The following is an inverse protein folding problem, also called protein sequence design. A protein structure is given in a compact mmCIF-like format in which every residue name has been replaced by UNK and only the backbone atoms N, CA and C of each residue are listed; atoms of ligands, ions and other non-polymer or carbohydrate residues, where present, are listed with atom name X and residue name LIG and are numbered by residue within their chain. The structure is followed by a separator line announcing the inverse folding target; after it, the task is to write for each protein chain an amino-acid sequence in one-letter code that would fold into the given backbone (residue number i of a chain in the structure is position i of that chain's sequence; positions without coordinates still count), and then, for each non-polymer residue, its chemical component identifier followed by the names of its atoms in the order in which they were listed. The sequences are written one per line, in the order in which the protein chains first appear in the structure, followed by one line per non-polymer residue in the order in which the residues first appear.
data_IF_143380742712
#
_entry.id   IF_143380742712
#
_cell.length_a   1.000
_cell.length_b   1.000
_cell.length_c   1.000
_cell.angle_alpha   90.00
_cell.angle_beta   90.00
_cell.angle_gamma   90.00
#
_symmetry.space_group_name_H-M   'P 1'
#
loop_
_entity.id
_entity.type
_entity.pdbx_description
1 polymer ?
#
# COMPACT_ATOMS: atom_id res chain seq x y z
N UNK A 1 -14.76 20.71 -27.78
CA UNK A 1 -15.12 19.08 -27.50
C UNK A 1 -13.52 19.05 -27.57
N UNK A 2 -12.88 18.63 -26.98
CA UNK A 2 -11.06 18.39 -27.15
C UNK A 2 -10.98 16.36 -27.23
N UNK A 3 -10.83 16.78 -28.43
CA UNK A 3 -10.55 15.38 -29.18
C UNK A 3 -9.31 14.64 -27.85
N UNK A 4 -9.68 13.47 -26.95
CA UNK A 4 -9.12 13.23 -25.83
C UNK A 4 -7.92 12.56 -27.25
N UNK A 5 -6.58 12.71 -26.85
CA UNK A 5 -5.30 12.51 -28.18
C UNK A 5 -4.63 10.72 -26.88
N UNK A 6 -5.75 9.96 -27.38
CA UNK A 6 -5.68 8.61 -27.16
C UNK A 6 -3.77 7.79 -27.67
N UNK A 7 -3.04 8.20 -26.93
CA UNK A 7 -2.08 7.38 -27.28
C UNK A 7 -2.25 6.12 -27.47
N UNK A 8 -2.14 5.43 -28.82
CA UNK A 8 -2.54 3.90 -29.10
C UNK A 8 -1.46 3.21 -28.91
N UNK A 9 -0.89 2.45 -28.07
CA UNK A 9 0.02 1.91 -27.07
C UNK A 9 0.23 0.75 -28.27
N UNK A 10 -0.72 0.46 -28.79
CA UNK A 10 -0.72 -1.42 -29.32
C UNK A 10 0.66 -0.96 -31.08
N UNK A 11 0.84 0.61 -31.56
CA UNK A 11 1.21 1.03 -32.74
C UNK A 11 2.60 0.83 -32.56
N UNK A 12 3.13 1.01 -30.93
CA UNK A 12 4.47 1.13 -30.58
C UNK A 12 4.48 0.23 -30.01
N UNK A 13 4.03 -1.31 -29.59
CA UNK A 13 4.23 -2.58 -29.04
C UNK A 13 3.71 -3.56 -30.31
N UNK A 14 3.23 -3.06 -31.60
CA UNK A 14 3.29 -3.75 -32.81
C UNK A 14 2.14 -4.97 -32.85
N UNK A 15 1.30 -5.10 -32.05
CA UNK A 15 0.61 -6.09 -31.84
C UNK A 15 -1.04 -6.22 -31.08
N UNK A 16 -1.20 -5.56 -30.59
CA UNK A 16 -2.76 -5.30 -29.39
C UNK A 16 -3.49 -4.28 -29.97
N UNK A 17 -4.44 -4.37 -30.64
CA UNK A 17 -6.04 -3.46 -30.61
C UNK A 17 -6.21 -3.88 -29.27
N UNK A 18 -6.07 -3.07 -28.32
CA UNK A 18 -7.57 -2.63 -27.34
C UNK A 18 -8.36 -1.87 -27.80
N UNK A 19 -9.49 -2.34 -28.31
CA UNK A 19 -10.86 -2.07 -28.37
C UNK A 19 -11.06 -1.94 -26.93
N UNK A 20 -11.52 -0.81 -26.48
CA UNK A 20 -12.03 -0.51 -25.02
C UNK A 20 -12.59 -1.85 -24.92
N UNK A 21 -11.94 -2.36 -23.80
CA UNK A 21 -12.39 -3.30 -22.55
C UNK A 21 -13.82 -3.57 -22.44
N UNK A 22 -14.49 -2.30 -22.24
CA UNK A 22 -15.98 -1.87 -21.77
C UNK A 22 -16.68 -2.47 -22.98
N UNK A 23 -16.01 -1.90 -24.87
CA UNK A 23 -17.48 -1.95 -25.49
C UNK A 23 -17.46 -3.72 -25.52
N UNK A 24 -16.46 -4.41 -25.79
CA UNK A 24 -16.41 -5.67 -25.56
C UNK A 24 -17.19 -6.23 -24.62
N UNK A 25 -16.88 -6.02 -23.41
CA UNK A 25 -17.66 -6.63 -22.59
C UNK A 25 -19.25 -6.56 -22.24
N UNK A 26 -19.87 -5.82 -22.85
CA UNK A 26 -20.89 -5.37 -22.73
C UNK A 26 -21.85 -6.39 -24.24
N UNK A 27 -20.92 -6.19 -25.51
CA UNK A 27 -21.26 -6.71 -26.44
C UNK A 27 -21.32 -8.24 -26.66
N UNK A 28 -20.54 -9.10 -26.02
CA UNK A 28 -19.88 -10.19 -26.27
C UNK A 28 -20.27 -11.50 -24.94
N UNK A 29 -20.88 -12.54 -25.95
CA UNK A 29 -21.47 -13.47 -24.81
C UNK A 29 -20.56 -13.95 -24.20
N UNK A 30 -20.55 -14.13 -22.47
CA UNK A 30 -19.25 -14.87 -21.89
C UNK A 30 -18.65 -16.11 -22.72
N UNK A 31 -18.86 -16.49 -23.15
CA UNK A 31 -18.67 -17.61 -23.64
C UNK A 31 -17.54 -17.27 -25.26
N UNK A 32 -18.09 -16.25 -25.96
CA UNK A 32 -17.86 -16.14 -27.29
C UNK A 32 -16.04 -15.56 -26.42
N UNK A 33 -15.43 -14.65 -25.62
CA UNK A 33 -14.84 -14.58 -25.10
C UNK A 33 -14.29 -15.24 -24.13
N UNK A 34 -14.41 -16.47 -24.12
CA UNK A 34 -13.32 -17.27 -23.05
C UNK A 34 -13.29 -18.27 -24.39
N UNK A 35 -13.37 -18.02 -25.67
CA UNK A 35 -13.02 -19.03 -26.90
C UNK A 35 -12.06 -18.04 -27.19
N UNK A 36 -12.58 -16.83 -27.66
CA UNK A 36 -11.53 -15.74 -28.58
C UNK A 36 -10.40 -15.52 -27.07
N UNK A 37 -10.26 -15.51 -25.57
CA UNK A 37 -9.18 -15.26 -25.22
C UNK A 37 -8.21 -16.79 -25.08
N UNK A 38 -9.11 -18.02 -25.01
CA UNK A 38 -8.16 -18.95 -24.94
C UNK A 38 -7.39 -20.02 -26.43
N UNK A 39 -7.98 -19.10 -27.69
CA UNK A 39 -7.36 -18.92 -28.75
C UNK A 39 -6.49 -17.85 -29.24
N UNK A 40 -6.48 -16.62 -28.64
CA UNK A 40 -5.57 -15.73 -28.59
C UNK A 40 -4.70 -15.27 -27.38
N UNK A 41 -4.65 -15.85 -26.30
CA UNK A 41 -4.01 -15.42 -25.09
C UNK A 41 -2.67 -16.16 -25.04
N UNK A 42 -2.95 -17.75 -25.16
CA UNK A 42 -1.99 -18.90 -24.98
C UNK A 42 -1.03 -18.49 -26.41
N UNK A 43 -1.41 -18.09 -27.46
CA UNK A 43 -0.57 -18.26 -28.37
C UNK A 43 0.47 -16.89 -28.60
N UNK A 44 -0.17 -16.07 -28.12
CA UNK A 44 0.64 -14.93 -28.35
C UNK A 44 1.07 -14.24 -26.82
N UNK A 45 0.92 -15.35 -25.97
CA UNK A 45 2.09 -14.88 -24.15
C UNK A 45 0.97 -13.91 -23.38
N UNK A 46 -0.25 -13.07 -24.11
CA UNK A 46 -0.93 -12.45 -23.33
C UNK A 46 -1.31 -13.18 -21.83
N UNK A 47 -1.92 -12.44 -20.81
CA UNK A 47 -1.65 -12.17 -19.44
C UNK A 47 -3.66 -13.01 -19.99
N UNK A 48 -3.51 -14.26 -18.94
CA UNK A 48 -4.77 -14.86 -19.62
C UNK A 48 -5.69 -14.53 -18.08
N UNK A 49 -6.40 -14.30 -18.03
CA UNK A 49 -7.69 -13.83 -17.09
C UNK A 49 -8.72 -14.80 -17.73
N UNK A 50 -8.94 -16.19 -16.25
CA UNK A 50 -10.26 -16.77 -16.76
C UNK A 50 -11.58 -16.09 -16.20
N UNK A 51 -12.67 -16.02 -16.62
CA UNK A 51 -13.68 -15.47 -16.45
C UNK A 51 -13.99 -15.72 -14.92
N UNK A 52 -14.32 -15.08 -14.29
CA UNK A 52 -14.73 -15.13 -12.49
C UNK A 52 -15.74 -16.35 -12.45
N UNK A 53 -16.37 -16.63 -13.35
CA UNK A 53 -17.56 -17.91 -12.96
C UNK A 53 -17.02 -19.01 -12.77
N UNK A 54 -15.92 -19.61 -13.86
CA UNK A 54 -15.56 -20.84 -13.09
C UNK A 54 -14.51 -20.73 -12.45
N UNK A 55 -14.16 -20.04 -11.75
CA UNK A 55 -13.41 -19.90 -10.10
C UNK A 55 -14.78 -20.40 -9.10
N UNK A 56 -14.16 -21.77 -8.61
CA UNK A 56 -14.72 -21.92 -7.38
C UNK A 56 -13.44 -21.87 -6.40
N UNK A 57 -13.36 -21.94 -5.13
CA UNK A 57 -12.22 -21.56 -3.88
C UNK A 57 -11.50 -22.97 -4.53
N UNK A 58 -12.31 -23.70 -4.41
CA UNK A 58 -10.94 -25.34 -4.61
C UNK A 58 -10.08 -25.14 -5.65
N UNK A 59 -10.90 -24.54 -7.05
CA UNK A 59 -9.87 -24.13 -8.19
C UNK A 59 -9.23 -23.40 -7.75
N UNK A 60 -9.42 -22.32 -7.36
CA UNK A 60 -8.23 -21.56 -6.72
C UNK A 60 -7.20 -21.88 -5.70
N UNK A 61 -7.34 -22.50 -4.96
CA UNK A 61 -6.51 -23.51 -4.58
C UNK A 61 -5.36 -24.27 -5.32
N UNK A 62 -6.03 -25.30 -6.34
CA UNK A 62 -5.91 -25.96 -6.57
C UNK A 62 -4.59 -25.16 -7.51
N UNK A 63 -4.61 -23.91 -7.89
CA UNK A 63 -4.21 -23.27 -9.14
C UNK A 63 -3.04 -22.73 -8.48
N UNK A 64 -3.19 -21.81 -7.37
CA UNK A 64 -2.53 -22.01 -6.46
C UNK A 64 -1.03 -22.48 -6.13
N UNK A 65 -1.50 -23.65 -6.01
CA UNK A 65 -0.59 -24.65 -5.32
C UNK A 65 0.50 -25.35 -6.57
N UNK A 66 -0.01 -25.62 -7.38
CA UNK A 66 0.72 -25.73 -8.83
C UNK A 66 1.46 -24.46 -9.14
N UNK A 67 0.72 -23.60 -8.81
CA UNK A 67 1.75 -22.13 -9.48
C UNK A 67 3.10 -22.46 -8.33
N UNK A 68 2.47 -22.57 -7.42
CA UNK A 68 3.79 -22.50 -5.86
C UNK A 68 4.69 -23.57 -6.24
N UNK A 69 4.51 -25.29 -6.89
CA UNK A 69 4.87 -26.35 -6.88
C UNK A 69 5.81 -26.15 -8.36
N UNK A 70 5.38 -25.18 -9.28
CA UNK A 70 6.25 -24.64 -10.32
C UNK A 70 7.41 -23.89 -10.12
N UNK A 71 7.20 -22.90 -9.51
CA UNK A 71 8.16 -21.57 -9.05
C UNK A 71 8.88 -22.08 -7.64
N UNK A 72 8.84 -23.01 -6.82
CA UNK A 72 9.36 -23.23 -5.85
C UNK A 72 10.52 -23.95 -5.97
N UNK A 73 11.53 -24.64 -7.24
CA UNK A 73 12.52 -24.44 -7.14
C UNK A 73 13.81 -24.20 -7.68
N UNK A 74 12.77 -22.51 -8.65
CA UNK A 74 13.62 -21.57 -8.93
C UNK A 74 13.76 -20.18 -7.79
N UNK A 75 12.88 -20.34 -7.16
CA UNK A 75 13.09 -19.48 -5.40
C UNK A 75 14.31 -20.08 -4.96
N UNK A 76 13.97 -21.36 -4.98
CA UNK A 76 15.35 -21.95 -3.66
C UNK A 76 17.08 -21.83 -4.76
N UNK A 77 16.93 -21.95 -5.66
CA UNK A 77 18.13 -21.81 -6.26
C UNK A 77 18.38 -20.24 -6.09
N UNK A 78 17.75 -19.18 -6.29
CA UNK A 78 18.08 -17.68 -6.87
C UNK A 78 17.56 -16.97 -5.08
N UNK A 79 16.95 -17.86 -3.97
CA UNK A 79 16.66 -17.04 -2.50
C UNK A 79 18.32 -16.87 -2.04
N UNK A 80 18.46 -15.69 -1.39
CA UNK A 80 19.78 -15.55 -0.92
C UNK A 80 19.91 -16.14 0.09
N UNK A 81 20.72 -16.44 0.38
CA UNK A 81 20.50 -16.46 2.79
C UNK A 81 20.75 -15.56 2.70
N UNK A 82 20.01 -15.16 2.90
CA UNK A 82 19.59 -13.65 3.88
C UNK A 82 19.60 -13.70 5.41
N UNK A 83 20.38 -14.09 5.94
CA UNK A 83 19.88 -13.98 7.53
C UNK A 83 19.10 -12.80 7.93
N UNK A 84 18.34 -13.02 8.18
CA UNK A 84 17.06 -11.99 8.72
C UNK A 84 17.49 -11.07 9.68
N UNK A 85 18.43 -10.23 9.19
CA UNK A 85 19.08 -9.22 10.76
C UNK A 85 17.95 -8.14 11.10
N UNK A 86 16.63 -8.37 10.27
CA UNK A 86 15.74 -7.17 10.58
C UNK A 86 14.76 -8.40 12.06
N UNK A 87 14.59 -7.44 12.94
CA UNK A 87 13.68 -7.46 13.69
C UNK A 87 11.99 -6.52 13.27
N UNK A 88 10.86 -7.41 13.48
CA UNK A 88 10.00 -6.44 12.89
C UNK A 88 8.71 -6.10 14.37
N UNK A 89 8.22 -5.34 14.64
CA UNK A 89 7.25 -5.22 16.18
C UNK A 89 6.35 -4.36 14.93
N UNK A 90 5.05 -4.67 14.96
CA UNK A 90 4.02 -4.52 14.69
C UNK A 90 3.00 -3.33 15.31
N UNK A 91 2.83 -2.22 14.93
CA UNK A 91 2.06 -0.88 16.09
C UNK A 91 0.65 -0.91 15.40
N UNK A 92 -0.20 -1.68 15.92
CA UNK A 92 -1.84 -1.69 15.18
C UNK A 92 -2.93 -1.09 16.32
N UNK A 93 -2.44 -0.07 17.30
CA UNK A 93 -3.07 0.80 18.59
C UNK A 93 -2.75 1.90 18.24
N UNK A 94 -3.49 2.64 17.70
CA UNK A 94 -3.55 4.32 17.47
C UNK A 94 -4.35 5.01 18.52
N UNK A 95 -3.92 6.53 18.32
CA UNK A 95 -5.10 7.37 18.64
C UNK A 95 -5.04 8.34 17.15
N UNK A 96 -6.32 8.62 17.33
CA UNK A 96 -6.65 9.44 15.94
C UNK A 96 -7.74 10.51 16.05
N UNK A 97 -7.70 11.09 15.66
CA UNK A 97 -8.48 12.70 15.68
C UNK A 97 -8.57 13.36 14.08
N UNK A 98 -9.32 14.47 13.79
CA UNK A 98 -9.51 15.30 12.89
C UNK A 98 -8.43 16.47 13.33
N UNK A 99 -7.96 16.62 12.14
CA UNK A 99 -6.96 18.36 12.47
C UNK A 99 -8.06 19.48 12.65
N UNK A 100 -7.54 20.56 13.25
CA UNK A 100 -8.76 21.70 13.01
C UNK A 100 -7.62 22.60 12.65
N UNK A 101 -8.00 23.85 12.80
CA UNK A 101 -7.28 25.35 12.10
C UNK A 101 -6.23 25.65 13.26
N UNK A 102 -6.54 25.43 14.47
CA UNK A 102 -5.48 25.77 15.61
C UNK A 102 -4.37 24.86 15.28
N UNK A 103 -4.45 23.38 15.15
CA UNK A 103 -3.41 22.74 15.54
C UNK A 103 -2.96 23.49 13.86
N UNK A 104 -3.22 23.50 12.55
CA UNK A 104 -2.08 24.20 11.46
C UNK A 104 -1.44 25.21 12.00
N UNK A 105 -2.39 26.01 13.09
CA UNK A 105 -1.20 27.91 13.58
C UNK A 105 -0.46 26.87 14.67
N UNK A 106 -0.20 25.96 15.17
CA UNK A 106 0.48 25.11 16.35
C UNK A 106 0.22 23.52 16.28
N UNK A 107 1.21 23.42 15.84
CA UNK A 107 1.32 21.92 15.31
C UNK A 107 1.95 20.85 16.50
N UNK A 108 2.63 21.91 16.99
CA UNK A 108 3.15 21.66 18.20
C UNK A 108 2.55 20.81 19.67
N UNK A 109 1.32 21.26 19.58
CA UNK A 109 -0.13 20.58 20.68
C UNK A 109 -0.34 19.47 20.04
N UNK A 110 0.01 19.02 18.42
CA UNK A 110 -0.54 17.72 18.21
C UNK A 110 0.64 16.66 18.22
N UNK A 111 1.61 17.19 18.43
CA UNK A 111 3.05 16.12 18.57
C UNK A 111 3.05 15.59 19.80
N UNK A 112 2.55 16.94 20.98
CA UNK A 112 2.91 16.81 22.44
C UNK A 112 1.49 15.85 22.84
N UNK A 113 0.12 15.15 21.53
CA UNK A 113 -0.76 14.57 22.29
C UNK A 113 -1.73 15.66 23.17
N UNK A 114 -1.66 16.56 22.73
CA UNK A 114 -3.10 17.88 23.10
C UNK A 114 -4.19 17.60 22.12
N UNK A 115 -5.69 17.69 22.93
CA UNK A 115 -7.01 17.77 22.32
C UNK A 115 -7.46 16.10 23.01
N UNK A 116 -8.44 15.75 21.88
CA UNK A 116 -9.46 14.94 22.47
C UNK A 116 -8.92 13.86 21.12
N UNK A 117 -8.23 12.64 21.44
CA UNK A 117 -8.39 11.50 20.53
C UNK A 117 -8.76 10.02 21.09
N UNK A 118 -9.44 9.74 19.46
CA UNK A 118 -10.37 8.54 19.95
C UNK A 118 -9.24 7.46 19.48
N UNK A 119 -9.38 6.16 20.53
CA UNK A 119 -8.89 4.96 20.30
C UNK A 119 -9.18 4.19 19.20
N UNK A 120 -8.51 3.86 18.28
CA UNK A 120 -8.73 2.85 16.62
C UNK A 120 -7.44 2.33 16.76
N UNK A 121 -7.65 1.11 15.70
CA UNK A 121 -6.64 0.17 15.19
C UNK A 121 -6.26 0.18 13.91
N UNK A 122 -5.24 0.18 13.70
CA UNK A 122 -5.32 0.02 11.84
C UNK A 122 -4.98 -1.41 11.42
N UNK A 123 -5.31 -1.60 10.16
CA UNK A 123 -5.80 -0.37 9.15
C UNK A 123 -7.26 0.25 9.58
N UNK A 124 -7.35 1.34 9.19
CA UNK A 124 -8.43 2.80 10.01
C UNK A 124 -9.05 3.18 8.57
N UNK A 125 -10.45 3.17 8.55
CA UNK A 125 -10.74 3.74 7.54
C UNK A 125 -12.12 4.28 7.67
N UNK A 126 -12.35 5.78 7.82
CA UNK A 126 -13.29 6.55 8.61
C UNK A 126 -13.37 8.33 7.82
N UNK A 127 -14.17 8.57 8.80
CA UNK A 127 -14.45 9.82 8.24
C UNK A 127 -13.50 11.02 8.56
N UNK A 128 -13.13 12.22 7.92
CA UNK A 128 -14.58 12.62 6.90
C UNK A 128 -13.64 12.31 5.40
N UNK A 129 -15.09 12.54 4.88
CA UNK A 129 -14.71 11.84 2.85
C UNK A 129 -14.71 13.17 2.75
N UNK A 130 -13.05 13.21 1.75
CA UNK A 130 -12.87 14.49 0.99
C UNK A 130 -11.62 15.07 1.64
N UNK A 131 -11.10 16.20 1.29
CA UNK A 131 -10.38 16.70 1.67
C UNK A 131 -10.40 17.22 3.46
N UNK A 132 -9.23 16.78 4.21
CA UNK A 132 -8.91 16.84 5.22
C UNK A 132 -7.33 16.46 5.82
N UNK A 133 -7.39 16.82 6.85
CA UNK A 133 -6.06 16.18 7.87
C UNK A 133 -6.40 15.84 8.72
N UNK A 134 -5.85 14.39 9.18
CA UNK A 134 -5.86 13.74 10.57
C UNK A 134 -5.14 13.32 10.73
N UNK A 135 -4.68 13.35 12.32
CA UNK A 135 -3.22 12.97 12.92
C UNK A 135 -3.27 11.51 13.79
N UNK A 136 -2.52 10.82 13.32
CA UNK A 136 -2.67 9.32 13.71
C UNK A 136 -1.40 9.43 14.77
N UNK A 137 -1.79 8.77 16.08
CA UNK A 137 -0.64 8.74 17.23
C UNK A 137 -0.50 7.55 18.00
N UNK A 138 0.61 7.35 17.94
CA UNK A 138 1.25 5.93 18.98
C UNK A 138 2.21 5.87 19.40
N UNK A 139 2.31 5.11 20.36
CA UNK A 139 3.53 5.05 21.28
C UNK A 139 4.00 3.53 21.04
N UNK A 140 5.28 3.66 21.28
CA UNK A 140 6.21 2.09 21.09
C UNK A 140 7.54 2.16 22.52
N UNK A 141 7.95 0.92 22.45
CA UNK A 141 8.64 1.10 23.42
C UNK A 141 10.11 0.27 22.30
N UNK A 142 11.16 1.09 22.82
CA UNK A 142 12.47 -0.10 21.94
C UNK A 142 13.62 -0.10 23.27
N UNK A 143 13.99 -1.55 23.73
CA UNK A 143 15.00 -1.34 24.54
C UNK A 143 16.73 -0.90 24.19
N UNK A 144 17.50 -1.30 25.09
CA UNK A 144 18.83 -0.46 24.39
C UNK A 144 19.26 -1.58 23.74
N UNK A 145 19.12 -3.00 23.96
CA UNK A 145 19.64 -3.95 22.91
C UNK A 145 19.07 -3.35 20.98
N UNK A 146 17.86 -3.08 21.31
CA UNK A 146 17.22 -2.99 19.69
C UNK A 146 17.95 -1.44 18.98
N UNK A 147 18.41 -0.64 20.11
CA UNK A 147 19.33 0.63 19.81
C UNK A 147 20.18 0.37 19.42
N UNK A 148 20.79 -0.39 19.61
CA UNK A 148 22.45 -1.06 19.19
C UNK A 148 22.66 -1.60 18.00
N UNK A 149 21.08 -1.84 17.29
CA UNK A 149 21.00 -2.39 15.65
C UNK A 149 21.57 -1.06 14.66
N UNK A 150 22.21 -1.15 13.63
CA UNK A 150 22.44 -0.19 12.74
C UNK A 150 21.92 0.81 12.70
N UNK A 151 20.26 0.32 12.37
CA UNK A 151 19.46 0.92 11.51
C UNK A 151 17.88 0.77 12.21
N UNK A 152 17.19 2.05 12.72
CA UNK A 152 15.88 1.64 13.01
C UNK A 152 14.68 2.60 11.87
N UNK A 153 14.22 1.58 11.40
CA UNK A 153 13.14 1.85 10.18
C UNK A 153 11.77 1.99 10.85
N UNK A 154 11.25 2.79 10.08
CA UNK A 154 9.56 2.68 10.78
C UNK A 154 8.69 2.53 9.03
N UNK A 155 8.07 1.87 8.98
CA UNK A 155 7.63 1.04 7.23
C UNK A 155 5.91 0.99 7.72
N UNK A 156 5.48 1.73 6.89
CA UNK A 156 3.91 1.55 6.22
C UNK A 156 3.88 0.88 5.16
N UNK A 157 2.58 -0.02 5.19
CA UNK A 157 2.17 -0.57 3.77
C UNK A 157 1.33 0.46 2.76
N UNK A 158 0.78 1.23 3.34
CA UNK A 158 0.22 2.09 2.30
C UNK A 158 -1.27 3.07 3.48
N UNK A 159 -0.59 4.79 3.06
CA UNK A 159 -1.75 5.81 4.09
C UNK A 159 -2.19 6.63 2.58
N UNK A 160 -3.59 6.98 2.54
CA UNK A 160 -4.53 7.36 1.72
C UNK A 160 -4.37 8.94 1.97
N UNK A 161 -3.84 9.84 1.76
CA UNK A 161 -3.40 10.11 1.06
C UNK A 161 -1.12 10.83 0.95
N UNK A 162 -1.35 11.36 1.35
CA UNK A 162 -0.10 12.14 1.76
C UNK A 162 -0.03 12.08 3.12
N UNK A 163 1.34 11.04 3.85
CA UNK A 163 1.69 11.23 4.80
C UNK A 163 2.84 12.12 5.60
N UNK A 164 2.72 13.33 6.12
CA UNK A 164 3.95 13.42 7.05
C UNK A 164 4.49 12.61 8.80
N UNK A 165 5.71 12.01 8.51
CA UNK A 165 6.01 11.17 9.56
C UNK A 165 6.56 11.95 10.92
N UNK A 166 6.49 12.04 12.06
CA UNK A 166 7.23 12.26 13.22
C UNK A 166 7.43 11.55 14.17
N UNK A 167 8.92 11.35 14.51
CA UNK A 167 9.19 10.29 15.53
C UNK A 167 9.98 11.20 16.83
N UNK A 168 9.24 11.17 18.33
CA UNK A 168 9.75 12.32 19.24
C UNK A 168 9.75 13.57 19.01
N UNK A 169 8.75 13.63 17.97
CA UNK A 169 8.53 15.31 17.31
C UNK A 169 9.32 16.20 16.69
N UNK A 170 10.54 14.78 16.44
CA UNK A 170 11.25 15.75 14.76
C UNK A 170 10.56 14.85 13.50
N UNK A 171 10.34 15.48 12.94
CA UNK A 171 10.14 14.96 11.51
C UNK A 171 11.24 13.84 10.71
N UNK A 172 10.58 12.62 10.32
CA UNK A 172 11.93 12.13 9.53
C UNK A 172 11.44 11.51 8.05
N UNK A 173 10.14 12.40 7.63
CA UNK A 173 10.18 11.78 6.25
C UNK A 173 8.72 12.53 5.94
N UNK A 174 8.60 12.58 4.62
CA UNK A 174 6.71 12.82 3.86
C UNK A 174 6.78 11.84 2.56
N UNK A 175 5.19 11.01 2.38
CA UNK A 175 5.17 9.96 1.43
C UNK A 175 3.62 10.98 0.87
N UNK A 176 3.77 10.46 -0.50
CA UNK A 176 2.97 10.88 -1.32
C UNK A 176 2.21 9.51 -1.88
N UNK A 177 1.18 9.17 -2.24
CA UNK A 177 0.50 8.53 -3.16
C UNK A 177 -0.29 6.97 -2.07
N UNK A 178 -1.08 6.42 -2.39
CA UNK A 178 -1.93 5.45 -1.65
C UNK A 178 -1.41 3.93 -1.70
N UNK A 179 -1.03 3.48 -2.45
CA UNK A 179 -0.86 2.09 -2.66
C UNK A 179 0.40 1.67 -2.73
N UNK A 180 1.38 2.69 -2.14
CA UNK A 180 2.58 2.57 -2.43
C UNK A 180 3.31 2.12 -0.93
N UNK A 181 4.18 0.99 -0.57
CA UNK A 181 4.45 0.76 0.86
C UNK A 181 5.52 1.79 0.86
N UNK A 182 6.05 2.48 1.77
CA UNK A 182 7.49 3.53 2.57
C UNK A 182 7.64 3.17 3.57
N UNK A 183 9.09 3.37 4.10
CA UNK A 183 9.27 3.76 4.71
C UNK A 183 10.34 5.08 5.03
N UNK A 184 11.13 4.92 6.41
CA UNK A 184 11.52 6.30 7.17
C UNK A 184 12.59 5.74 8.00
N UNK A 185 13.84 6.30 7.75
CA UNK A 185 14.63 6.01 9.33
C UNK A 185 14.82 7.27 10.25
N UNK A 186 14.31 6.39 11.61
CA UNK A 186 14.58 6.98 12.28
C UNK A 186 15.49 6.94 13.80
N UNK A 187 16.76 5.92 12.80
CA UNK A 187 17.80 6.18 14.08
C UNK A 187 18.26 7.16 15.19
N UNK A 188 18.61 8.62 14.41
CA UNK A 188 18.46 9.63 15.26
C UNK A 188 17.54 10.20 16.02
N UNK A 189 16.40 9.67 15.89
CA UNK A 189 15.42 10.25 16.85
C UNK A 189 15.14 9.20 18.05
N UNK A 190 15.57 8.03 18.04
CA UNK A 190 15.13 6.33 18.89
C UNK A 190 15.58 6.90 20.07
N UNK A 191 14.80 6.52 21.16
CA UNK A 191 15.43 6.61 22.34
C UNK A 191 14.90 5.31 23.25
N UNK A 192 15.80 4.48 24.69
CA UNK A 192 15.76 3.71 24.92
C UNK A 192 14.28 4.14 25.39
N UNK A 193 13.35 2.82 26.00
CA UNK A 193 12.26 2.58 26.44
C UNK A 193 10.92 3.69 25.44
N UNK A 194 10.40 4.82 26.01
CA UNK A 194 9.17 5.38 25.30
C UNK A 194 9.12 6.04 23.71
N UNK A 195 8.76 6.19 22.71
CA UNK A 195 9.13 6.60 21.33
C UNK A 195 7.26 6.52 21.79
N UNK A 196 7.48 8.09 20.39
CA UNK A 196 6.02 8.61 20.01
C UNK A 196 5.67 8.75 18.36
N UNK A 197 5.40 8.19 17.54
CA UNK A 197 5.23 8.29 15.96
C UNK A 197 3.69 8.78 16.35
N UNK A 198 3.57 10.35 15.47
CA UNK A 198 2.64 10.81 15.14
C UNK A 198 2.24 11.02 13.41
N UNK A 199 1.61 10.71 12.70
CA UNK A 199 1.37 10.75 11.44
C UNK A 199 0.31 11.82 11.05
N UNK A 200 0.54 12.75 10.09
CA UNK A 200 -0.46 13.60 9.73
C UNK A 200 -0.85 13.31 8.79
N UNK A 201 -1.95 12.98 8.11
CA UNK A 201 -2.36 12.51 7.08
C UNK A 201 -2.98 13.76 6.08
N UNK A 202 -3.07 13.77 5.17
CA UNK A 202 -3.62 14.95 3.98
C UNK A 202 -4.37 13.89 3.40
N UNK A 203 -5.70 14.36 3.63
CA UNK A 203 -6.53 12.99 2.17
C UNK A 203 -6.95 14.62 1.15
N UNK A 204 -6.05 14.76 -0.19
CA UNK A 204 -6.32 15.13 -1.06
C UNK A 204 -7.60 14.65 -2.35
N UNK A 205 -8.79 13.97 -1.80
CA UNK A 205 -10.04 14.01 -2.45
C UNK A 205 -10.49 14.95 -3.63
N UNK A 206 -10.55 15.15 -4.51
CA UNK A 206 -10.97 16.31 -5.45
C UNK A 206 -12.28 15.33 -5.91
#
# INVERSE_FOLDING_TARGET
MAEENYIDYHEEIGSFEIKSTREKLVDSEPQKLKEEYLKTGIEKGALFVLPIEDWTEEKLQQALQQKREYYIPFFKEYAPVMEMTRTHKELVNFQWRIGTDEDAGNFTKVLNGEGEWEQIKIPHFGEPLGYAVTYYRTEFSLSEEELQKESQWICFKGVDYKARVYINGAFVGEHEGFFSPFEFEFTGQARPGKNICVVAVENDFI
#
